data_IF_057930990512
#
_entry.id   IF_057930990512
#
_cell.length_a   1.000
_cell.length_b   1.000
_cell.length_c   1.000
_cell.angle_alpha   90.00
_cell.angle_beta   90.00
_cell.angle_gamma   90.00
#
_symmetry.space_group_name_H-M   'P 1'
#
loop_
_entity.id
_entity.type
_entity.pdbx_description
1 polymer ?
#
# COMPACT_ATOMS: atom_id res chain seq x y z
N UNK A 1 -16.10 -13.80 3.23
CA UNK A 1 -15.50 -13.53 1.54
C UNK A 1 -15.15 -12.26 1.46
N UNK A 2 -14.13 -11.14 0.99
CA UNK A 2 -14.23 -10.03 1.34
C UNK A 2 -12.83 -9.46 -0.24
N UNK A 3 -12.96 -8.54 -0.65
CA UNK A 3 -12.06 -7.79 -1.16
C UNK A 3 -11.02 -6.69 -0.78
N UNK A 4 -10.00 -6.74 -1.16
CA UNK A 4 -9.03 -5.85 -0.33
C UNK A 4 -9.10 -4.82 -1.24
N UNK A 5 -8.75 -3.32 -0.67
CA UNK A 5 -8.81 -2.29 -1.93
C UNK A 5 -7.23 -1.60 -1.38
N UNK A 6 -6.55 -2.28 -2.58
CA UNK A 6 -5.28 -2.09 -2.48
C UNK A 6 -4.36 -0.72 -3.60
N UNK A 7 -4.21 0.45 -2.98
CA UNK A 7 -3.13 1.35 -3.67
C UNK A 7 -2.08 0.99 -4.26
N UNK A 8 -2.06 0.73 -5.13
CA UNK A 8 -0.24 0.48 -5.97
C UNK A 8 -0.22 1.50 -6.78
N UNK A 9 1.28 1.89 -7.00
CA UNK A 9 1.72 2.86 -8.08
C UNK A 9 2.93 2.17 -8.95
N UNK A 10 2.65 1.70 -10.20
CA UNK A 10 4.23 2.06 -10.68
C UNK A 10 4.88 2.94 -11.21
N UNK A 11 6.09 2.86 -11.08
CA UNK A 11 6.66 4.41 -11.50
C UNK A 11 7.76 4.14 -12.82
N UNK A 12 7.78 5.20 -13.65
CA UNK A 12 8.43 5.04 -14.99
C UNK A 12 10.23 4.14 -14.94
N UNK A 13 10.22 3.61 -15.86
CA UNK A 13 11.60 3.11 -16.03
C UNK A 13 12.69 3.78 -16.06
N UNK A 14 13.91 3.23 -15.85
CA UNK A 14 15.19 4.26 -16.57
C UNK A 14 15.56 2.86 -17.14
N UNK A 15 16.73 3.05 -18.19
CA UNK A 15 18.05 1.97 -18.48
C UNK A 15 19.31 2.48 -19.00
N UNK A 16 19.95 2.22 -17.89
CA UNK A 16 21.46 2.32 -17.65
C UNK A 16 22.40 1.88 -19.52
N UNK A 17 23.49 2.64 -19.39
CA UNK A 17 23.64 2.78 -20.55
C UNK A 17 24.27 1.66 -21.21
N UNK A 18 24.47 0.40 -20.49
CA UNK A 18 24.84 -0.91 -20.93
C UNK A 18 23.44 -2.00 -21.02
N UNK A 19 22.29 -1.48 -21.37
CA UNK A 19 20.77 -1.82 -21.53
C UNK A 19 19.87 -2.33 -20.11
N UNK A 20 20.45 -2.34 -19.24
CA UNK A 20 19.98 -2.95 -18.02
C UNK A 20 19.10 -2.05 -17.53
N UNK A 21 17.60 -2.56 -17.33
CA UNK A 21 16.62 -1.46 -16.67
C UNK A 21 16.75 -1.44 -15.17
N UNK A 22 15.90 -0.16 -14.54
CA UNK A 22 16.34 0.21 -13.60
C UNK A 22 15.25 0.54 -13.32
N UNK A 23 14.62 0.15 -12.10
CA UNK A 23 13.06 -0.06 -11.34
C UNK A 23 13.39 -0.22 -9.96
N UNK A 24 12.27 0.98 -9.32
CA UNK A 24 12.00 0.41 -8.05
C UNK A 24 11.34 -1.08 -7.88
N UNK A 25 11.48 -1.55 -6.51
CA UNK A 25 11.57 -2.97 -6.40
C UNK A 25 9.77 -3.42 -6.51
N UNK A 26 9.30 -2.43 -6.32
CA UNK A 26 7.63 -2.68 -6.18
C UNK A 26 7.06 -2.50 -7.96
N UNK A 27 7.74 -1.95 -9.00
CA UNK A 27 7.58 -1.47 -10.03
C UNK A 27 8.05 -2.56 -10.81
N UNK A 28 9.03 -3.32 -10.23
CA UNK A 28 9.90 -4.54 -10.69
C UNK A 28 8.98 -5.92 -10.29
N UNK A 29 8.28 -5.95 -8.76
CA UNK A 29 7.43 -7.15 -8.73
C UNK A 29 5.92 -7.06 -9.44
N UNK A 30 5.67 -5.98 -9.24
CA UNK A 30 4.12 -6.10 -10.13
C UNK A 30 4.07 -6.27 -11.55
N UNK A 31 5.41 -6.00 -12.29
CA UNK A 31 5.10 -6.18 -13.90
C UNK A 31 6.37 -7.50 -13.67
N UNK A 32 6.20 -8.15 -12.59
CA UNK A 32 6.97 -9.86 -13.19
C UNK A 32 5.87 -11.17 -13.59
N UNK A 33 6.72 -11.68 -14.12
CA UNK A 33 5.43 -12.85 -14.76
C UNK A 33 4.94 -13.77 -13.26
N UNK A 34 5.96 -13.48 -12.01
CA UNK A 34 5.20 -13.95 -10.96
C UNK A 34 3.68 -13.46 -10.57
N UNK A 35 3.99 -12.27 -10.27
CA UNK A 35 2.70 -11.49 -10.35
C UNK A 35 1.32 -11.30 -10.82
N UNK A 36 1.99 -11.44 -12.67
CA UNK A 36 0.68 -11.92 -13.47
C UNK A 36 0.30 -13.04 -13.59
N UNK A 37 1.12 -14.75 -13.65
CA UNK A 37 0.57 -15.71 -13.66
C UNK A 37 -0.29 -15.63 -12.34
N UNK A 38 -0.52 -14.99 -10.92
CA UNK A 38 -1.31 -14.74 -9.86
C UNK A 38 -2.56 -13.98 -10.47
N UNK A 39 -3.02 -13.53 -11.90
CA UNK A 39 -3.85 -12.53 -12.59
C UNK A 39 -5.24 -12.87 -11.84
N UNK A 40 -5.82 -14.00 -11.92
CA UNK A 40 -6.66 -14.86 -11.46
C UNK A 40 -7.28 -14.51 -9.75
N UNK A 41 -6.21 -14.99 -9.38
CA UNK A 41 -6.52 -15.06 -7.94
C UNK A 41 -6.40 -13.83 -7.27
N UNK A 42 -6.26 -12.46 -8.18
CA UNK A 42 -5.69 -11.18 -7.83
C UNK A 42 -6.72 -10.15 -8.26
N UNK A 43 -7.54 -10.64 -9.48
CA UNK A 43 -8.50 -10.40 -9.56
C UNK A 43 -10.04 -10.44 -8.87
N UNK A 44 -9.82 -11.41 -8.24
CA UNK A 44 -10.91 -11.92 -7.30
C UNK A 44 -10.67 -11.95 -6.07
N UNK A 45 -9.50 -11.18 -5.26
CA UNK A 45 -9.45 -10.96 -3.88
C UNK A 45 -9.06 -9.75 -4.03
N UNK A 46 -8.83 -8.54 -5.39
CA UNK A 46 -8.87 -6.99 -5.14
C UNK A 46 -9.53 -5.97 -5.87
N UNK A 47 -10.34 -5.06 -5.43
CA UNK A 47 -10.78 -4.41 -6.18
C UNK A 47 -10.23 -3.93 -7.63
N UNK A 48 -9.17 -3.37 -7.32
CA UNK A 48 -8.14 -2.75 -8.61
C UNK A 48 -7.80 -3.58 -9.97
N UNK A 49 -8.65 -3.70 -10.90
CA UNK A 49 -7.85 -4.10 -11.98
C UNK A 49 -6.33 -4.09 -12.45
N UNK A 50 -5.44 -4.91 -12.86
CA UNK A 50 -4.09 -4.98 -12.97
C UNK A 50 -3.90 -3.84 -13.74
N UNK A 51 -4.37 -3.28 -15.45
CA UNK A 51 -3.94 -2.14 -15.82
C UNK A 51 -4.03 -0.57 -15.11
N UNK A 52 -5.06 -0.43 -14.07
CA UNK A 52 -4.99 0.59 -13.24
C UNK A 52 -3.51 0.71 -12.55
N UNK A 53 -2.78 -0.62 -12.22
CA UNK A 53 -1.42 -0.84 -11.03
C UNK A 53 -0.57 -0.39 -12.10
N UNK A 54 -0.37 -0.76 -13.80
CA UNK A 54 0.49 -1.09 -14.17
C UNK A 54 0.51 0.37 -15.28
N UNK A 55 -0.44 1.55 -14.88
CA UNK A 55 -0.69 2.58 -15.36
C UNK A 55 0.21 3.74 -14.55
N UNK A 56 1.35 4.35 -15.95
CA UNK A 56 2.48 5.39 -14.88
C UNK A 56 1.90 6.35 -14.92
N UNK A 57 0.78 6.89 -15.47
CA UNK A 57 -0.56 8.12 -15.18
C UNK A 57 -0.98 8.01 -13.45
N UNK A 58 -0.32 9.05 -12.57
CA UNK A 58 -0.57 8.49 -10.89
C UNK A 58 -2.31 8.88 -11.01
N UNK A 59 -2.49 10.14 -11.91
CA UNK A 59 -4.04 10.72 -11.64
C UNK A 59 -5.02 8.66 -12.22
N UNK A 60 -4.51 8.69 -13.40
CA UNK A 60 -5.69 8.18 -14.21
C UNK A 60 -5.61 6.22 -13.24
N UNK A 61 -4.37 6.00 -13.05
CA UNK A 61 -4.06 4.84 -11.70
C UNK A 61 -4.71 5.04 -10.64
N UNK A 62 -5.03 6.20 -10.03
CA UNK A 62 -5.32 6.49 -8.89
C UNK A 62 -6.87 6.64 -7.98
N UNK A 63 -7.28 7.50 -9.74
CA UNK A 63 -8.99 7.49 -9.78
C UNK A 63 -9.68 5.98 -10.32
N UNK A 64 -9.20 5.08 -10.90
CA UNK A 64 -9.36 4.08 -11.26
C UNK A 64 -9.46 2.80 -10.43
N UNK A 65 -8.66 2.56 -9.37
CA UNK A 65 -8.15 1.91 -8.00
C UNK A 65 -9.56 2.70 -7.19
N UNK A 66 -9.86 3.61 -7.28
CA UNK A 66 -10.52 4.20 -6.30
C UNK A 66 -12.05 4.28 -6.81
N UNK A 67 -12.19 4.35 -8.25
CA UNK A 67 -13.68 3.90 -8.73
C UNK A 67 -13.78 2.54 -8.81
N UNK A 68 -12.92 1.44 -8.95
CA UNK A 68 -13.38 0.01 -8.84
C UNK A 68 -13.66 -0.19 -6.96
N UNK A 69 -12.71 0.73 -5.98
CA UNK A 69 -12.94 0.41 -4.64
C UNK A 69 -14.37 0.70 -4.16
N UNK A 70 -15.27 1.73 -5.01
CA UNK A 70 -16.18 2.27 -4.19
C UNK A 70 -17.53 1.88 -5.05
N UNK A 71 -17.07 1.37 -6.41
CA UNK A 71 -18.29 0.34 -6.97
C UNK A 71 -18.15 -1.04 -6.38
N UNK A 72 -17.19 -1.38 -5.54
CA UNK A 72 -18.04 -2.87 -4.85
C UNK A 72 -17.30 -2.21 -2.90
N UNK A 73 -17.97 -1.40 -3.19
CA UNK A 73 -17.70 -0.50 -1.59
C UNK A 73 -17.95 -1.56 -0.48
N UNK A 74 -19.34 -2.60 -0.38
CA UNK A 74 -19.17 -3.60 0.98
C UNK A 74 -18.32 -4.42 0.64
N UNK A 75 -18.37 -4.74 -0.53
CA UNK A 75 -16.91 -6.20 -0.15
C UNK A 75 -15.58 -5.84 0.35
N UNK A 76 -15.47 -4.37 0.42
CA UNK A 76 -14.10 -4.32 0.76
C UNK A 76 -14.11 -4.61 2.28
N UNK A 77 -12.99 -5.50 2.79
CA UNK A 77 -12.78 -6.01 4.21
C UNK A 77 -11.27 -5.35 4.70
N UNK A 78 -10.54 -4.85 3.75
CA UNK A 78 -9.11 -4.02 4.34
C UNK A 78 -9.01 -3.04 2.89
N UNK A 79 -8.31 -2.07 3.53
CA UNK A 79 -7.91 -0.73 2.79
C UNK A 79 -6.51 -0.75 3.18
N UNK A 80 -5.77 -1.13 1.57
CA UNK A 80 -3.87 -0.88 2.02
C UNK A 80 -3.10 0.07 0.79
N UNK A 81 -1.86 0.44 1.23
CA UNK A 81 -0.96 0.83 0.47
C UNK A 81 0.28 0.46 1.10
N UNK A 82 1.47 1.05 0.54
CA UNK A 82 3.16 -0.23 0.54
C UNK A 82 3.25 1.09 1.89
N UNK A 83 2.69 2.35 2.04
CA UNK A 83 3.47 3.33 3.05
C UNK A 83 1.79 4.06 3.77
N UNK A 84 1.83 4.41 4.71
CA UNK A 84 0.65 5.48 5.49
C UNK A 84 0.30 6.56 4.30
N UNK A 85 1.84 7.23 3.85
CA UNK A 85 1.33 8.26 3.04
C UNK A 85 0.53 8.12 2.09
N UNK A 86 0.62 6.94 1.33
CA UNK A 86 -0.27 6.48 -0.12
C UNK A 86 -1.72 5.99 0.21
N UNK A 87 -1.80 5.69 1.38
CA UNK A 87 -3.47 5.77 1.96
C UNK A 87 -3.84 6.96 2.08
N UNK A 88 -3.05 7.97 2.72
CA UNK A 88 -3.43 9.49 2.93
C UNK A 88 -3.87 10.20 1.40
N UNK A 89 -2.81 9.78 0.88
CA UNK A 89 -3.30 10.31 -0.66
C UNK A 89 -4.55 10.31 -1.74
N UNK A 90 -4.80 8.74 -1.07
CA UNK A 90 -5.86 8.27 -1.96
C UNK A 90 -6.88 8.75 -1.04
N UNK A 91 -7.43 9.13 0.08
CA UNK A 91 -7.96 9.66 0.78
C UNK A 91 -8.32 11.09 0.29
N UNK A 92 -7.15 11.92 0.38
CA UNK A 92 -7.27 13.28 -0.43
C UNK A 92 -7.59 13.30 -1.74
N UNK A 93 -7.47 12.39 -2.71
CA UNK A 93 -7.89 11.91 -3.74
C UNK A 93 -9.10 11.62 -3.92
N UNK A 94 -10.03 11.38 -2.90
CA UNK A 94 -11.23 11.08 -2.81
C UNK A 94 -12.41 12.43 -2.40
N UNK A 95 -11.51 13.38 -1.59
CA UNK A 95 -11.76 14.56 -1.35
C UNK A 95 -11.84 15.40 -2.15
N UNK A 96 -11.22 15.31 -3.30
CA UNK A 96 -10.93 16.13 -4.61
C UNK A 96 -11.93 16.12 -5.73
N UNK A 97 -12.37 14.35 -5.56
CA UNK A 97 -12.82 13.90 -6.96
C UNK A 97 -13.81 13.43 -6.59
N UNK A 98 -14.90 12.88 -5.48
CA UNK A 98 -15.83 12.24 -4.72
C UNK A 98 -17.23 12.54 -5.73
N UNK A 99 -17.33 13.53 -6.48
CA UNK A 99 -17.97 14.09 -7.21
C UNK A 99 -18.09 13.48 -8.96
N UNK A 100 -17.06 13.73 -8.89
CA UNK A 100 -16.62 12.82 -10.61
C UNK A 100 -16.82 11.65 -10.47
N UNK A 101 -16.13 10.57 -9.48
CA UNK A 101 -16.47 9.10 -9.14
C UNK A 101 -17.99 8.65 -8.90
N UNK A 102 -18.52 9.78 -7.85
CA UNK A 102 -20.03 8.75 -8.20
C UNK A 102 -20.93 9.77 -9.03
N UNK A 103 -20.41 10.19 -10.26
CA UNK A 103 -21.29 10.77 -11.02
C UNK A 103 -21.23 9.30 -11.80
N UNK A 104 -19.51 8.94 -12.27
CA UNK A 104 -19.26 7.56 -12.98
C UNK A 104 -19.99 6.39 -12.47
N UNK A 105 -20.01 6.59 -11.03
CA UNK A 105 -20.77 4.93 -10.40
C UNK A 105 -22.39 5.12 -10.88
N UNK A 106 -23.24 6.51 -10.79
CA UNK A 106 -24.51 6.31 -10.86
C UNK A 106 -24.83 6.31 -12.53
N UNK A 107 -24.32 6.58 -13.59
CA UNK A 107 -23.95 6.57 -14.79
C UNK A 107 -23.64 4.80 -15.29
N UNK A 108 -22.65 4.14 -14.85
CA UNK A 108 -22.09 2.96 -14.71
C UNK A 108 -20.71 3.29 -16.05
N UNK A 109 -20.57 4.38 -15.96
CA UNK A 109 -19.18 4.74 -16.92
C UNK A 109 -18.26 5.09 -16.75
N UNK A 110 -16.65 5.62 -17.03
CA UNK A 110 -15.76 5.89 -16.97
C UNK A 110 -15.55 7.15 -17.23
N UNK A 111 -14.84 8.15 -16.66
CA UNK A 111 -14.61 9.85 -16.92
C UNK A 111 -13.98 9.98 -18.07
N UNK A 112 -13.77 10.28 -19.03
CA UNK A 112 -13.22 10.97 -20.05
C UNK A 112 -11.74 11.49 -19.97
N UNK A 113 -11.28 11.20 -18.73
CA UNK A 113 -9.95 11.66 -18.49
C UNK A 113 -9.12 10.66 -18.14
N UNK A 114 -9.83 9.39 -18.04
CA UNK A 114 -8.45 8.06 -18.15
C UNK A 114 -9.08 7.87 -20.05
N UNK A 115 -7.90 7.78 -20.13
CA UNK A 115 -7.85 7.89 -21.42
C UNK A 115 -6.64 5.90 -21.90
N UNK A 116 -6.50 5.75 -20.88
CA UNK A 116 -5.64 4.08 -21.07
C UNK A 116 -6.83 3.44 -21.32
N UNK A 117 -6.40 2.98 -22.52
CA UNK A 117 -7.87 1.76 -23.11
C UNK A 117 -7.83 0.49 -21.94
N UNK A 118 -6.83 0.18 -21.81
CA UNK A 118 -6.65 -1.08 -20.27
C UNK A 118 -7.34 -0.86 -19.50
N UNK A 119 -7.25 -0.19 -19.02
CA UNK A 119 -8.31 0.47 -18.02
C UNK A 119 -9.50 0.72 -18.14
N UNK A 120 -9.94 1.57 -19.04
CA UNK A 120 -11.60 1.78 -19.65
C UNK A 120 -11.75 0.23 -20.20
N UNK A 121 -11.35 -0.87 -20.57
CA UNK A 121 -11.92 -2.03 -20.63
C UNK A 121 -12.19 -2.76 -19.20
N UNK A 122 -11.28 -2.49 -18.45
CA UNK A 122 -11.27 -3.22 -17.21
C UNK A 122 -12.05 -3.24 -16.54
N UNK A 123 -12.82 -1.35 -16.32
CA UNK A 123 -13.64 -0.63 -15.53
C UNK A 123 -15.04 -1.17 -15.80
N UNK A 124 -15.04 -0.64 -17.57
CA UNK A 124 -16.22 -0.97 -18.44
C UNK A 124 -17.27 -2.06 -18.34
N UNK A 125 -16.53 -2.72 -18.29
CA UNK A 125 -17.08 -4.92 -17.40
C UNK A 125 -17.45 -4.63 -16.76
N UNK A 126 -16.58 -3.91 -15.44
CA UNK A 126 -17.13 -4.10 -14.19
C UNK A 126 -18.29 -3.22 -13.58
N UNK A 127 -18.23 -1.96 -14.27
CA UNK A 127 -19.13 -0.91 -13.73
C UNK A 127 -20.37 -1.34 -14.07
N UNK A 128 -21.58 -1.12 -13.47
CA UNK A 128 -22.93 -1.32 -13.58
C UNK A 128 -23.56 -0.14 -12.76
N UNK A 129 -24.76 0.40 -13.34
CA UNK A 129 -25.36 1.63 -12.86
C UNK A 129 -25.62 1.68 -11.48
N UNK A 130 -24.91 2.57 -10.53
CA UNK A 130 -25.52 2.30 -9.23
C UNK A 130 -26.41 3.50 -8.53
N UNK A 131 -27.19 4.05 -8.74
CA UNK A 131 -27.65 5.67 -8.22
C UNK A 131 -27.92 5.80 -6.99
N UNK A 132 -28.15 4.58 -6.10
CA UNK A 132 -28.29 4.48 -4.41
C UNK A 132 -26.66 4.37 -3.91
N UNK A 133 -25.48 3.80 -4.57
CA UNK A 133 -24.40 3.96 -4.30
C UNK A 133 -23.60 5.67 -4.47
N UNK A 134 -23.66 5.90 -5.52
CA UNK A 134 -23.55 7.07 -5.82
C UNK A 134 -24.56 8.39 -5.00
N UNK A 135 -25.54 8.25 -4.18
CA UNK A 135 -25.86 9.22 -3.63
C UNK A 135 -25.32 8.95 -2.15
N UNK A 136 -25.09 7.55 -1.86
CA UNK A 136 -24.63 7.93 -0.33
C UNK A 136 -23.19 8.12 -0.51
N UNK A 137 -22.20 8.03 -1.49
CA UNK A 137 -20.88 8.92 -1.79
C UNK A 137 -21.06 10.50 -1.35
N UNK A 138 -21.94 10.80 -2.24
CA UNK A 138 -22.17 12.15 -2.23
C UNK A 138 -22.75 12.60 -0.83
N UNK A 139 -23.92 12.33 -0.39
CA UNK A 139 -24.03 12.00 0.88
C UNK A 139 -22.67 12.15 2.05
N UNK A 140 -21.74 11.51 2.13
CA UNK A 140 -20.76 10.96 3.18
C UNK A 140 -19.40 12.15 3.27
N UNK A 141 -19.34 12.33 1.33
CA UNK A 141 -17.99 13.23 1.18
C UNK A 141 -18.68 14.51 1.42
N UNK A 142 -20.04 14.86 1.00
CA UNK A 142 -20.30 16.28 1.01
C UNK A 142 -20.64 16.77 1.91
N UNK A 143 -21.22 15.99 3.15
CA UNK A 143 -21.63 16.59 4.19
C UNK A 143 -20.63 17.39 5.31
N UNK A 144 -19.14 17.40 4.77
CA UNK A 144 -18.11 18.25 4.96
C UNK A 144 -17.32 17.34 6.80
N UNK A 145 -17.42 16.62 7.03
CA UNK A 145 -16.98 15.62 8.29
C UNK A 145 -16.30 14.69 7.60
N UNK A 146 -15.10 14.87 7.93
CA UNK A 146 -14.41 13.69 6.90
C UNK A 146 -13.64 12.48 7.93
N UNK A 147 -14.08 13.07 9.57
CA UNK A 147 -13.47 12.13 10.67
C UNK A 147 -14.01 10.63 10.35
N UNK A 148 -13.41 9.62 10.32
CA UNK A 148 -14.32 8.10 10.01
C UNK A 148 -15.05 8.10 8.98
N UNK A 149 -14.28 8.74 7.72
CA UNK A 149 -15.01 8.33 6.22
C UNK A 149 -14.64 7.13 5.64
N UNK A 150 -13.68 6.46 6.15
CA UNK A 150 -13.32 4.96 5.87
C UNK A 150 -14.34 4.07 5.84
N UNK A 151 -14.92 4.07 7.53
CA UNK A 151 -15.71 2.84 8.07
C UNK A 151 -17.19 3.84 7.18
N UNK A 152 -17.41 5.04 6.71
CA UNK A 152 -18.49 5.29 6.29
C UNK A 152 -19.19 4.62 4.50
N UNK A 153 -17.70 5.21 3.92
CA UNK A 153 -17.82 4.32 3.10
C UNK A 153 -18.02 2.87 2.43
N UNK A 154 -16.94 2.82 3.35
CA UNK A 154 -16.40 0.67 3.33
C UNK A 154 -16.66 0.40 4.85
N UNK A 155 -18.01 0.18 5.12
CA UNK A 155 -18.26 -0.37 6.18
C UNK A 155 -18.15 -1.95 7.12
N UNK A 156 -17.66 -2.43 5.69
CA UNK A 156 -17.13 -3.63 6.39
C UNK A 156 -15.68 -4.05 6.30
N UNK A 157 -14.76 -2.75 6.29
CA UNK A 157 -13.46 -2.36 6.43
C UNK A 157 -13.02 -2.86 7.79
N UNK A 158 -12.39 -3.76 7.85
CA UNK A 158 -11.67 -4.30 9.46
C UNK A 158 -10.35 -3.48 9.92
N UNK A 159 -9.71 -3.32 8.83
CA UNK A 159 -8.34 -2.57 8.88
C UNK A 159 -7.36 -1.84 8.07
N UNK A 160 -6.37 -1.50 8.07
CA UNK A 160 -6.17 -0.93 7.21
C UNK A 160 -4.38 -1.69 7.35
N UNK A 161 -3.68 -1.71 5.98
CA UNK A 161 -2.56 -2.81 5.90
C UNK A 161 -1.73 -1.15 5.12
N UNK A 162 -0.56 -1.05 5.92
CA UNK A 162 0.34 0.24 5.52
C UNK A 162 1.70 0.33 6.50
N UNK A 163 2.81 0.31 5.88
CA UNK A 163 4.31 0.98 6.65
C UNK A 163 4.15 2.39 7.19
N UNK A 164 3.26 2.29 8.59
CA UNK A 164 3.56 3.07 9.04
C UNK A 164 4.46 3.51 10.48
N UNK A 165 5.72 2.62 10.61
CA UNK A 165 6.60 2.77 11.44
C UNK A 165 7.66 3.26 11.10
N UNK A 166 8.78 3.95 11.68
CA UNK A 166 9.79 5.19 11.53
C UNK A 166 8.96 6.19 11.04
N UNK A 167 9.71 6.76 10.09
CA UNK A 167 9.19 7.86 9.39
C UNK A 167 7.76 8.34 9.05
N UNK A 168 7.06 7.11 8.90
CA UNK A 168 5.69 6.93 8.32
C UNK A 168 4.99 7.42 9.33
N UNK A 169 5.46 6.89 11.26
CA UNK A 169 4.68 7.09 12.16
C UNK A 169 4.17 8.88 12.01
N UNK A 170 4.36 9.50 11.89
CA UNK A 170 3.83 11.43 11.61
C UNK A 170 2.40 10.86 10.74
N UNK A 171 2.61 10.02 10.16
CA UNK A 171 1.16 10.49 8.94
C UNK A 171 0.04 9.18 10.19
N UNK A 172 0.03 8.86 11.00
CA UNK A 172 -0.74 7.94 11.90
C UNK A 172 -2.16 8.61 12.75
N UNK A 173 -1.77 9.86 12.99
CA UNK A 173 -2.77 10.43 13.52
C UNK A 173 -4.08 11.18 12.31
N UNK A 174 -3.67 11.30 11.53
CA UNK A 174 -4.18 11.59 10.66
C UNK A 174 -4.79 10.07 9.97
N UNK A 175 -4.45 9.06 9.92
CA UNK A 175 -5.11 8.12 9.15
C UNK A 175 -6.27 7.68 10.60
N UNK A 176 -5.95 7.35 11.66
CA UNK A 176 -6.59 7.47 12.73
C UNK A 176 -7.97 8.27 12.85
N UNK A 177 -8.01 9.61 13.05
CA UNK A 177 -8.68 10.42 12.17
C UNK A 177 -10.21 10.25 11.36
N UNK A 178 -9.14 10.32 9.72
CA UNK A 178 -10.34 9.04 8.75
C UNK A 178 -10.79 7.70 9.44
N UNK A 179 -10.09 6.89 9.86
CA UNK A 179 -10.40 5.52 9.94
C UNK A 179 -11.44 5.31 11.11
N UNK A 180 -11.55 6.18 12.39
CA UNK A 180 -12.12 6.01 13.42
C UNK A 180 -12.10 4.91 14.27
N UNK A 181 -10.54 4.88 14.52
CA UNK A 181 -9.91 3.79 15.35
C UNK A 181 -10.09 2.45 14.63
N UNK A 182 -10.24 2.14 13.19
CA UNK A 182 -9.73 0.86 12.34
C UNK A 182 -8.16 0.74 13.21
N UNK A 183 -7.42 -0.53 13.25
CA UNK A 183 -6.37 -0.99 13.37
C UNK A 183 -5.64 -0.79 12.08
N UNK A 184 -4.56 -0.39 12.41
CA UNK A 184 -3.39 0.06 11.40
C UNK A 184 -2.27 -1.12 11.37
N UNK A 185 -2.41 -2.50 10.72
CA UNK A 185 -1.26 -3.48 10.31
C UNK A 185 -0.29 -2.92 9.32
N UNK A 186 1.20 -3.02 10.17
CA UNK A 186 2.36 -2.84 9.34
C UNK A 186 3.14 -4.64 9.65
N UNK A 187 2.66 -4.69 7.86
CA UNK A 187 3.38 -6.36 7.65
C UNK A 187 4.40 -6.99 7.47
N UNK A 188 5.05 -5.93 6.95
CA UNK A 188 6.61 -5.86 6.42
C UNK A 188 7.76 -4.93 6.22
N UNK A 189 9.13 -5.94 6.55
CA UNK A 189 10.02 -4.56 6.50
C UNK A 189 10.90 -4.95 5.57
N UNK A 190 11.07 -4.31 4.21
CA UNK A 190 11.96 -4.61 3.15
C UNK A 190 12.53 -3.31 2.70
N UNK A 191 13.16 -3.69 1.82
CA UNK A 191 14.02 -2.73 1.36
C UNK A 191 14.62 -3.23 -0.46
N UNK A 192 15.20 -2.47 -1.18
CA UNK A 192 15.48 -2.68 -2.62
C UNK A 192 16.48 -3.81 -2.63
N UNK A 193 17.34 -3.33 -1.88
CA UNK A 193 18.72 -5.05 -1.62
C UNK A 193 18.34 -5.86 -0.82
N UNK A 194 17.57 -5.84 -0.32
CA UNK A 194 16.82 -7.19 0.34
C UNK A 194 15.53 -6.81 1.05
N UNK A 195 14.62 -8.18 1.36
CA UNK A 195 13.72 -8.67 1.73
C UNK A 195 14.05 -8.99 3.70
N UNK A 196 13.65 -8.31 4.73
CA UNK A 196 13.56 -8.68 5.52
C UNK A 196 12.91 -9.43 6.54
N UNK A 197 11.79 -8.82 6.65
CA UNK A 197 10.98 -9.74 8.01
C UNK A 197 9.56 -8.97 7.81
N UNK A 198 8.56 -9.74 9.09
CA UNK A 198 7.79 -9.54 8.62
C UNK A 198 7.15 -9.47 10.34
N UNK A 199 5.56 -8.95 10.73
CA UNK A 199 5.47 -8.44 11.59
C UNK A 199 4.73 -9.87 12.13
N UNK A 200 4.78 -10.38 13.34
CA UNK A 200 4.16 -11.87 13.66
C UNK A 200 2.75 -11.70 14.35
N UNK A 201 3.00 -10.18 15.00
CA UNK A 201 1.57 -10.04 15.76
C UNK A 201 1.28 -8.83 15.02
N UNK A 202 0.38 -8.51 14.03
CA UNK A 202 0.38 -7.66 13.04
C UNK A 202 -0.79 -6.78 13.81
N UNK A 203 -2.07 -7.12 14.93
CA UNK A 203 -2.74 -6.80 15.77
C UNK A 203 -2.23 -6.02 16.61
N UNK A 204 -0.39 -5.65 17.47
CA UNK A 204 -0.17 -5.15 18.29
C UNK A 204 -0.54 -3.54 17.88
N UNK A 205 0.17 -2.68 18.89
CA UNK A 205 0.33 -1.37 18.90
C UNK A 205 0.89 -1.27 18.03
N UNK A 206 0.86 -0.05 17.28
CA UNK A 206 1.92 0.94 16.67
C UNK A 206 3.13 0.96 17.58
N UNK A 207 3.07 1.45 18.32
CA UNK A 207 4.51 1.70 19.28
C UNK A 207 5.31 0.34 19.31
N UNK A 208 4.39 -0.83 19.74
CA UNK A 208 5.06 -1.98 19.48
C UNK A 208 5.10 -3.01 18.67
N UNK A 209 5.34 -2.15 17.49
CA UNK A 209 5.80 -3.26 15.77
C UNK A 209 6.84 -3.71 15.91
N UNK A 210 7.05 -4.87 15.75
CA UNK A 210 8.69 -5.37 15.81
C UNK A 210 8.10 -6.19 14.50
N UNK A 211 9.23 -6.57 13.43
CA UNK A 211 9.71 -7.42 12.36
C UNK A 211 10.43 -8.52 12.91
N UNK A 212 10.21 -9.35 12.68
CA UNK A 212 10.80 -10.98 12.62
C UNK A 212 12.16 -10.83 11.42
N UNK A 213 13.24 -10.94 11.59
CA UNK A 213 13.85 -11.18 10.26
C UNK A 213 13.55 -13.32 9.71
N UNK A 214 13.36 -12.97 9.07
CA UNK A 214 13.38 -14.30 8.23
C UNK A 214 14.71 -14.62 7.55
N UNK A 215 15.47 -15.93 8.32
CA UNK A 215 16.64 -15.94 8.02
C UNK A 215 17.30 -17.01 6.91
N UNK A 216 16.39 -16.86 5.54
CA UNK A 216 16.70 -17.54 4.67
C UNK A 216 16.57 -16.37 3.34
N UNK A 217 16.60 -15.34 3.61
CA UNK A 217 16.26 -14.01 3.00
C UNK A 217 17.28 -13.46 2.08
N UNK A 218 18.71 -13.54 3.47
CA UNK A 218 20.14 -13.14 2.77
C UNK A 218 20.85 -13.73 4.18
N UNK A 219 22.49 -13.35 4.73
CA UNK A 219 22.76 -13.71 5.39
C UNK A 219 23.08 -11.97 6.15
N UNK A 220 22.36 -12.14 7.44
CA UNK A 220 22.48 -10.84 8.32
C UNK A 220 23.07 -10.74 9.43
N UNK A 221 23.97 -9.84 9.53
CA UNK A 221 24.82 -9.36 10.51
C UNK A 221 24.54 -7.61 11.35
N UNK A 222 24.61 -7.50 12.49
CA UNK A 222 24.54 -6.74 12.97
C UNK A 222 25.55 -5.88 13.55
N UNK A 223 25.79 -4.61 13.58
CA UNK A 223 27.28 -3.50 13.63
C UNK A 223 26.34 -2.79 15.29
N UNK A 224 26.90 -3.11 16.13
CA UNK A 224 26.67 -2.26 17.32
C UNK A 224 26.66 -0.80 17.10
N UNK A 225 25.52 -0.18 17.24
CA UNK A 225 25.44 1.42 17.36
C UNK A 225 26.14 1.88 19.01
N UNK A 226 27.39 2.03 18.82
CA UNK A 226 28.14 2.14 20.04
C UNK A 226 27.99 3.55 20.51
N UNK A 227 27.91 3.70 21.76
CA UNK A 227 27.98 5.49 22.75
C UNK A 227 29.02 5.83 21.98
N UNK A 228 29.22 7.10 22.03
CA UNK A 228 30.63 7.92 21.38
C UNK A 228 32.28 7.43 22.01
N UNK A 229 32.23 7.14 22.89
CA UNK A 229 33.65 6.93 23.42
C UNK A 229 34.18 6.03 23.24
N UNK A 230 34.39 4.55 21.97
CA UNK A 230 34.96 3.87 21.82
C UNK A 230 35.07 4.19 20.08
N UNK A 231 35.66 4.78 19.45
CA UNK A 231 35.99 4.87 17.99
C UNK A 231 37.50 4.12 17.68
N UNK A 232 38.15 3.50 18.14
CA UNK A 232 39.40 3.11 18.51
C UNK A 232 39.37 1.34 18.26
N UNK A 233 38.20 0.72 18.13
CA UNK A 233 38.55 -0.36 17.37
C UNK A 233 37.91 -0.79 16.75
N UNK A 234 38.08 -1.78 15.72
CA UNK A 234 36.97 -2.44 14.60
C UNK A 234 36.21 -2.60 15.02
N UNK A 235 34.57 -2.42 14.93
CA UNK A 235 33.66 -2.88 15.45
C UNK A 235 33.25 -4.73 14.90
N UNK A 236 32.92 -5.27 15.52
CA UNK A 236 32.96 -6.74 15.47
C UNK A 236 31.20 -6.76 14.91
N UNK A 237 31.08 -7.60 14.32
CA UNK A 237 29.31 -7.80 13.31
C UNK A 237 29.48 -8.91 14.30
N UNK A 238 27.58 -8.77 14.41
CA UNK A 238 27.25 -9.93 15.31
C UNK A 238 25.99 -10.49 14.66
N UNK A 239 26.23 -11.83 14.67
CA UNK A 239 25.24 -12.75 14.08
C UNK A 239 23.89 -12.06 14.49
N UNK A 240 23.05 -12.44 13.46
CA UNK A 240 20.97 -12.99 13.57
C UNK A 240 21.07 -13.81 15.23
N UNK A 241 21.65 -14.74 15.44
CA UNK A 241 21.33 -15.42 16.45
C UNK A 241 21.86 -14.97 17.80
N UNK A 242 23.01 -14.01 17.99
CA UNK A 242 23.49 -13.43 18.80
C UNK A 242 23.23 -12.27 19.19
N UNK A 243 22.33 -11.32 18.92
CA UNK A 243 22.04 -9.82 19.13
C UNK A 243 21.20 -10.08 20.38
N UNK A 244 21.98 -9.23 21.54
CA UNK A 244 21.22 -9.13 22.83
C UNK A 244 19.92 -8.25 22.50
N UNK A 245 18.71 -8.29 23.54
CA UNK A 245 17.89 -7.73 24.13
C UNK A 245 18.44 -6.44 24.59
N UNK A 246 17.60 -4.93 24.14
CA UNK A 246 17.59 -3.49 24.31
C UNK A 246 18.81 -3.06 23.57
N UNK A 247 19.57 -3.95 22.56
CA UNK A 247 20.89 -2.95 21.92
C UNK A 247 20.36 -2.80 20.76
N UNK A 248 20.99 -1.57 20.65
CA UNK A 248 21.03 -1.04 19.10
C UNK A 248 21.97 -1.44 17.86
N UNK A 249 21.60 -1.71 16.63
CA UNK A 249 23.01 -2.23 15.70
C UNK A 249 21.70 -1.57 14.26
N UNK A 250 23.10 -1.08 13.44
CA UNK A 250 23.22 -0.96 12.19
C UNK A 250 22.96 -2.29 11.27
N UNK A 251 21.86 -2.96 10.60
CA UNK A 251 21.95 -3.91 9.83
C UNK A 251 22.72 -3.97 8.74
N UNK A 252 23.76 -4.65 8.99
CA UNK A 252 24.21 -5.36 7.72
C UNK A 252 23.59 -6.50 6.91
N UNK A 253 23.33 -6.74 5.42
CA UNK A 253 22.91 -7.51 4.70
C UNK A 253 23.70 -8.00 3.67
N UNK A 254 24.61 -9.36 3.51
CA UNK A 254 25.27 -10.31 2.56
C UNK A 254 23.92 -11.07 1.55
N UNK A 255 23.58 -10.51 0.28
CA UNK A 255 22.51 -11.39 -0.46
C UNK A 255 23.27 -12.17 -1.45
N UNK A 256 21.87 -13.00 -2.18
CA UNK A 256 22.71 -13.85 -3.31
C UNK A 256 23.24 -13.46 -4.64
N UNK A 257 22.82 -12.20 -4.55
CA UNK A 257 23.51 -11.20 -5.87
C UNK A 257 24.42 -11.07 -5.63
#
# INVERSE_FOLDING_TARGET
>A
QGKTLKFIHVRKECETGAGIAVRYLLTSWYKSGHFLSKHHHYSTTHTSPVASIHCTDTFQSTYSQLLAGLADRLSVVQLSATFALGLLQAIRFLERHYLDLAMDIEKGTVDPRITDKDIRAALETRLTPDPENATHIRKECGCGQWKGIIRRIWPNAQYLEAVATGSMSLYVPVLEFYSDGLPLVSLAYASSECFFGINLNPFCKLEDVTYTIIPNLAYFEFLPVESPENCLQPAELVNLADVQMGKEYEIVVTTYS
#
